data_IF_162770478893
#
_entry.id   IF_162770478893
#
_cell.length_a   1.000
_cell.length_b   1.000
_cell.length_c   1.000
_cell.angle_alpha   90.00
_cell.angle_beta   90.00
_cell.angle_gamma   90.00
#
_symmetry.space_group_name_H-M   'P 1'
#
loop_
_entity.id
_entity.type
_entity.pdbx_description
1 polymer ?
#
# COMPACT_ATOMS: atom_id res chain seq x y z
N UNK A 1 -0.49 -4.28 13.97
CA UNK A 1 -0.69 -4.21 12.52
C UNK A 1 0.27 -3.31 12.15
N UNK A 2 1.58 -4.17 11.23
CA UNK A 2 2.38 -3.20 10.10
C UNK A 2 1.84 -2.60 9.08
N UNK A 3 2.98 -2.23 8.54
CA UNK A 3 2.64 -1.32 7.00
C UNK A 3 2.15 -2.12 5.68
N UNK A 4 2.85 -3.29 5.84
CA UNK A 4 2.20 -4.21 4.62
C UNK A 4 0.80 -5.31 5.44
N UNK A 5 0.98 -4.78 6.76
CA UNK A 5 -0.74 -6.40 6.68
C UNK A 5 -1.54 -5.19 6.31
N UNK A 6 -1.41 -3.82 6.68
CA UNK A 6 -2.38 -2.17 6.57
C UNK A 6 -2.72 -1.98 4.93
N UNK A 7 -1.50 -2.39 4.00
CA UNK A 7 -1.67 -2.57 2.61
C UNK A 7 -2.42 -3.86 2.28
N UNK A 8 -2.36 -4.91 2.54
CA UNK A 8 -2.93 -6.20 1.98
C UNK A 8 -4.46 -5.89 2.04
N UNK A 9 -4.40 -5.54 3.49
CA UNK A 9 -6.41 -5.12 4.31
C UNK A 9 -6.84 -4.19 3.05
N UNK A 10 -6.15 -3.53 2.81
CA UNK A 10 -6.68 -2.10 1.90
C UNK A 10 -7.18 -2.78 0.46
N UNK A 11 -5.90 -3.55 -0.02
CA UNK A 11 -6.25 -4.04 -1.70
C UNK A 11 -7.31 -5.23 -1.37
N UNK A 12 -7.55 -5.83 -0.60
CA UNK A 12 -8.32 -6.85 -0.25
C UNK A 12 -10.05 -6.09 -0.04
N UNK A 13 -9.95 -5.41 0.79
CA UNK A 13 -11.39 -4.64 1.12
C UNK A 13 -12.25 -3.72 0.39
N UNK A 14 -11.05 -2.69 -0.77
CA UNK A 14 -11.42 -2.01 -1.81
C UNK A 14 -10.90 -2.12 -2.92
N UNK A 15 -12.10 -1.50 -3.62
CA UNK A 15 -12.11 -1.85 -5.38
C UNK A 15 -11.01 -0.96 -6.05
N UNK A 16 -9.53 -0.82 -5.64
CA UNK A 16 -9.20 0.17 -6.72
C UNK A 16 -8.73 -0.38 -8.19
N UNK A 17 -8.55 0.71 -8.67
CA UNK A 17 -8.34 0.58 -10.28
C UNK A 17 -7.08 -0.10 -10.53
N UNK A 18 -7.14 -0.76 -11.16
CA UNK A 18 -5.50 -1.65 -11.72
C UNK A 18 -4.33 -1.30 -11.73
N UNK A 19 -4.30 0.17 -12.12
CA UNK A 19 -2.98 0.91 -12.15
C UNK A 19 -2.49 1.46 -10.75
N UNK A 20 -3.59 1.46 -9.76
CA UNK A 20 -2.90 1.72 -8.55
C UNK A 20 -2.56 0.60 -7.45
N UNK A 21 -3.30 -0.98 -8.32
CA UNK A 21 -3.15 -1.59 -7.76
C UNK A 21 -1.64 -2.20 -7.76
N UNK A 22 -1.16 -2.06 -9.09
CA UNK A 22 -0.06 -2.37 -9.79
C UNK A 22 1.38 -1.37 -9.70
N UNK A 23 0.93 0.09 -9.18
CA UNK A 23 1.77 0.99 -8.76
C UNK A 23 2.37 0.48 -7.24
N UNK A 24 1.23 0.21 -6.10
CA UNK A 24 1.57 0.06 -5.17
C UNK A 24 2.42 -1.13 -4.54
N UNK A 25 1.95 -2.29 -5.80
CA UNK A 25 2.59 -4.07 -5.72
C UNK A 25 4.23 -3.33 -6.18
N UNK A 26 4.39 -2.86 -7.10
CA UNK A 26 5.53 -2.80 -7.64
C UNK A 26 6.39 -1.83 -6.76
N UNK A 27 5.98 -0.65 -6.40
CA UNK A 27 6.92 0.15 -4.89
C UNK A 27 7.26 -0.48 -4.30
N UNK A 28 6.40 -1.70 -3.52
CA UNK A 28 6.33 -2.18 -2.23
C UNK A 28 7.61 -3.46 -2.56
N UNK A 29 7.42 -4.53 -3.59
CA UNK A 29 7.87 -5.48 -4.12
C UNK A 29 9.94 -4.34 -4.39
N UNK A 30 9.79 -3.42 -4.70
CA UNK A 30 10.96 -2.57 -5.14
C UNK A 30 11.84 -2.64 -3.90
N UNK A 31 10.51 -2.47 -2.58
CA UNK A 31 11.38 -2.30 -1.34
C UNK A 31 12.13 -3.22 -0.64
N UNK A 32 11.21 -4.15 -0.86
CA UNK A 32 11.57 -5.78 -0.38
C UNK A 32 13.11 -6.40 -1.34
N UNK A 33 13.06 -6.14 -2.23
CA UNK A 33 14.30 -6.16 -2.79
C UNK A 33 15.59 -5.71 -3.12
N UNK A 34 15.25 -4.30 -2.57
CA UNK A 34 16.43 -3.66 -1.97
C UNK A 34 16.98 -3.53 -0.53
N UNK A 35 15.87 -4.04 0.03
CA UNK A 35 16.24 -4.14 1.76
C UNK A 35 16.30 -5.21 2.17
N UNK A 36 17.28 -5.66 2.48
CA UNK A 36 17.69 -6.95 3.51
C UNK A 36 18.63 -6.65 4.69
N UNK A 37 17.82 -7.12 5.81
CA UNK A 37 16.84 -7.15 5.92
C UNK A 37 15.84 -6.12 5.79
N UNK A 38 14.55 -5.97 5.61
CA UNK A 38 13.26 -5.67 5.17
C UNK A 38 12.12 -5.37 6.52
N UNK A 39 12.30 -4.52 6.80
CA UNK A 39 11.18 -3.93 7.65
C UNK A 39 9.85 -3.82 7.15
N UNK A 40 9.09 -4.88 7.57
CA UNK A 40 7.50 -5.02 7.17
C UNK A 40 7.24 -3.75 8.07
N UNK A 41 7.34 -2.71 8.48
CA UNK A 41 6.67 -1.73 9.07
C UNK A 41 7.31 -0.42 8.72
N UNK A 42 7.84 -0.40 8.01
CA UNK A 42 9.09 0.69 7.66
C UNK A 42 8.23 2.06 6.97
N UNK A 43 8.83 3.42 7.53
CA UNK A 43 8.15 4.38 6.71
C UNK A 43 7.42 4.47 5.60
N UNK A 44 8.56 3.79 4.46
CA UNK A 44 8.33 3.81 3.34
C UNK A 44 6.85 3.18 2.99
N UNK A 45 7.02 2.22 3.26
CA UNK A 45 5.40 1.14 3.53
C UNK A 45 4.15 2.49 3.48
N UNK A 46 4.41 2.95 4.96
CA UNK A 46 3.54 3.30 5.78
C UNK A 46 3.14 4.80 4.35
N UNK A 47 4.02 5.58 3.48
CA UNK A 47 3.42 6.03 2.39
C UNK A 47 2.43 5.40 1.70
N UNK A 48 2.77 3.90 1.30
CA UNK A 48 2.09 3.30 0.23
C UNK A 48 0.44 3.09 0.96
N UNK A 49 0.26 2.71 2.47
CA UNK A 49 -0.85 2.70 2.71
C UNK A 49 -1.56 4.64 3.19
N UNK A 50 -0.77 5.43 3.21
CA UNK A 50 -1.58 6.65 3.09
C UNK A 50 -1.80 7.03 1.81
N UNK A 51 -1.16 6.81 0.62
CA UNK A 51 -1.93 7.00 -0.72
C UNK A 51 -3.18 6.16 -1.00
N UNK A 52 -2.98 4.86 -0.55
CA UNK A 52 -4.02 4.25 -0.51
C UNK A 52 -5.71 4.86 -0.12
N UNK A 53 -5.11 4.63 1.12
CA UNK A 53 -6.21 5.49 2.36
C UNK A 53 -6.94 6.62 1.67
N UNK A 54 -5.90 7.74 0.93
CA UNK A 54 -6.67 8.90 0.21
C UNK A 54 -7.08 8.57 -0.49
N UNK A 55 -6.93 7.45 -1.64
CA UNK A 55 -7.56 6.97 -2.67
C UNK A 55 -8.68 6.76 -2.48
N UNK A 56 -8.90 5.95 -1.13
CA UNK A 56 -10.43 5.29 -0.87
C UNK A 56 -11.17 6.82 -0.53
N UNK A 57 -10.46 7.33 0.40
CA UNK A 57 -11.66 8.57 0.99
C UNK A 57 -11.85 9.86 -0.19
N UNK A 58 -10.85 10.25 -0.92
CA UNK A 58 -10.97 11.24 -2.04
C UNK A 58 -11.58 10.84 -3.66
N UNK A 59 -10.81 9.75 -3.95
CA UNK A 59 -11.82 9.25 -5.39
C UNK A 59 -12.76 8.38 -5.25
N UNK A 60 -12.77 7.14 -4.19
CA UNK A 60 -13.71 6.37 -4.24
C UNK A 60 -14.78 6.73 -3.40
N UNK A 61 -14.91 7.85 -2.76
CA UNK A 61 -15.59 8.23 -1.73
C UNK A 61 -16.11 7.38 -0.22
N UNK A 62 -15.34 6.56 -0.32
CA UNK A 62 -15.45 5.51 1.37
C UNK A 62 -14.58 5.86 2.27
N UNK A 63 -15.70 6.27 3.78
CA UNK A 63 -14.84 6.35 4.64
C UNK A 63 -14.58 5.24 5.29
#
# INVERSE_FOLDING_TARGET
>A
MTAKERIAELLSKYSYPMSVIEDVIKRTSDYYLSHTPADDNDPYLWQQVRYLENFKKFVLGVE
#
